data_IF_849031788338
#
_entry.id   IF_849031788338
#
_cell.length_a   1.000
_cell.length_b   1.000
_cell.length_c   1.000
_cell.angle_alpha   90.00
_cell.angle_beta   90.00
_cell.angle_gamma   90.00
#
_symmetry.space_group_name_H-M   'P 1'
#
loop_
_entity.id
_entity.type
_entity.pdbx_description
1 polymer ?
#
# COMPACT_ATOMS: atom_id res chain seq x y z
N UNK A 1 10.67 -4.91 -17.45
CA UNK A 1 11.16 -3.91 -17.96
C UNK A 1 10.05 -2.94 -18.30
N UNK A 2 9.73 -2.09 -17.82
CA UNK A 2 8.80 -1.11 -18.67
C UNK A 2 9.93 0.29 -18.96
N UNK A 3 8.84 0.81 -19.64
CA UNK A 3 9.49 2.29 -20.45
C UNK A 3 10.36 2.97 -19.63
N UNK A 4 10.16 3.20 -18.19
CA UNK A 4 10.76 3.98 -17.51
C UNK A 4 11.87 3.27 -16.47
N UNK A 5 13.39 4.03 -16.51
CA UNK A 5 14.70 3.61 -16.29
C UNK A 5 14.16 2.96 -14.36
N UNK A 6 14.87 1.96 -14.42
CA UNK A 6 15.22 1.13 -12.84
C UNK A 6 13.36 1.24 -12.56
N UNK A 7 12.39 0.30 -13.29
CA UNK A 7 11.21 0.74 -12.97
C UNK A 7 11.00 -1.19 -13.53
N UNK A 8 10.77 -1.59 -13.35
CA UNK A 8 10.15 -3.32 -13.68
C UNK A 8 8.71 -3.68 -12.81
N UNK A 9 8.01 -4.28 -13.65
CA UNK A 9 6.75 -4.73 -13.40
C UNK A 9 6.47 -6.26 -13.35
N UNK A 10 5.70 -6.48 -12.43
CA UNK A 10 5.22 -7.96 -12.64
C UNK A 10 3.89 -7.87 -12.66
N UNK A 11 2.97 -8.39 -14.22
CA UNK A 11 1.96 -7.92 -13.96
C UNK A 11 0.87 -8.78 -13.56
N UNK A 12 -0.19 -8.74 -12.62
CA UNK A 12 -1.44 -9.65 -12.43
C UNK A 12 -1.93 -9.99 -13.50
N UNK A 13 -2.85 -11.00 -13.86
CA UNK A 13 -3.57 -10.91 -14.54
C UNK A 13 -4.93 -12.26 -14.23
N UNK A 14 -6.17 -11.84 -14.91
CA UNK A 14 -7.50 -13.14 -14.15
C UNK A 14 -6.90 -15.03 -13.97
N UNK A 15 -5.42 -15.07 -14.11
CA UNK A 15 -5.46 -16.65 -14.07
C UNK A 15 -4.79 -16.25 -12.26
N UNK A 16 -4.82 -15.22 -11.95
CA UNK A 16 -4.24 -15.18 -10.55
C UNK A 16 -5.20 -15.58 -9.59
N UNK A 17 -6.68 -15.21 -9.65
CA UNK A 17 -7.44 -16.37 -8.74
C UNK A 17 -7.34 -17.61 -9.10
N UNK A 18 -7.05 -18.35 -9.90
CA UNK A 18 -7.01 -19.60 -10.23
C UNK A 18 -5.70 -20.37 -9.12
N UNK A 19 -4.77 -18.90 -9.44
CA UNK A 19 -3.72 -19.83 -8.22
C UNK A 19 -3.81 -19.36 -7.20
N UNK A 20 -4.38 -18.07 -6.94
CA UNK A 20 -5.73 -18.31 -5.35
C UNK A 20 -6.25 -19.47 -4.80
N UNK A 21 -6.91 -19.78 -5.73
CA UNK A 21 -7.75 -21.30 -5.25
C UNK A 21 -6.90 -22.83 -5.55
N UNK A 22 -5.80 -22.54 -6.30
CA UNK A 22 -4.58 -23.72 -6.08
C UNK A 22 -4.12 -23.97 -5.08
N UNK A 23 -3.56 -22.23 -4.57
CA UNK A 23 -3.03 -22.47 -3.06
C UNK A 23 -3.87 -23.10 -1.99
N UNK A 24 -5.31 -22.46 -2.25
CA UNK A 24 -6.19 -23.39 -1.31
C UNK A 24 -6.24 -24.49 -1.37
N UNK A 25 -6.60 -25.09 -2.29
CA UNK A 25 -6.59 -26.51 -2.30
C UNK A 25 -5.41 -27.61 -1.79
N UNK A 26 -4.47 -26.98 -2.58
CA UNK A 26 -2.93 -27.93 -2.11
C UNK A 26 -2.36 -27.47 -0.81
N UNK A 27 -2.34 -28.59 0.18
CA UNK A 27 -1.78 -27.95 1.68
C UNK A 27 -0.13 -28.34 1.12
N UNK A 28 0.46 -27.20 0.89
CA UNK A 28 1.87 -27.83 0.72
C UNK A 28 2.61 -26.63 1.79
N UNK A 29 3.94 -27.11 2.54
CA UNK A 29 4.50 -26.59 3.33
C UNK A 29 4.96 -24.94 3.58
N UNK A 30 4.95 -24.26 2.25
CA UNK A 30 5.79 -22.90 1.84
C UNK A 30 4.04 -22.45 0.98
N UNK A 31 3.35 -22.50 1.44
CA UNK A 31 2.30 -22.05 0.36
C UNK A 31 1.87 -20.37 0.67
N UNK A 32 2.70 -19.90 1.58
CA UNK A 32 1.88 -18.73 2.10
C UNK A 32 3.41 -17.69 2.09
N UNK A 33 4.98 -18.67 2.14
CA UNK A 33 5.85 -17.43 2.01
C UNK A 33 6.29 -17.61 0.71
N UNK A 34 5.73 -18.42 -0.61
CA UNK A 34 6.29 -18.39 -2.07
C UNK A 34 6.65 -16.67 -2.59
N UNK A 35 5.97 -15.77 -1.92
CA UNK A 35 6.15 -14.30 -2.80
C UNK A 35 7.69 -14.02 -1.84
N UNK A 36 7.94 -14.33 -0.73
CA UNK A 36 8.73 -13.76 0.10
C UNK A 36 10.06 -14.92 -0.53
N UNK A 37 10.60 -16.00 -0.58
CA UNK A 37 11.54 -16.64 -1.11
C UNK A 37 11.57 -15.98 -3.04
N UNK A 38 10.74 -16.32 -3.53
CA UNK A 38 10.87 -15.56 -5.08
C UNK A 38 11.28 -14.18 -4.60
N UNK A 39 11.32 -13.31 -3.77
CA UNK A 39 11.60 -12.04 -3.93
C UNK A 39 13.34 -11.90 -3.49
N UNK A 40 13.39 -12.72 -2.64
CA UNK A 40 14.81 -12.96 -2.25
C UNK A 40 15.84 -13.33 -3.12
N UNK A 41 15.47 -14.26 -4.00
CA UNK A 41 16.12 -14.34 -5.08
C UNK A 41 16.45 -13.25 -5.86
N UNK A 42 15.75 -12.32 -5.86
CA UNK A 42 16.20 -10.86 -6.81
C UNK A 42 16.58 -9.86 -5.92
N UNK A 43 16.32 -9.89 -4.85
CA UNK A 43 16.67 -8.80 -4.06
C UNK A 43 17.95 -7.69 -3.87
N UNK A 44 18.93 -8.69 -4.27
CA UNK A 44 20.19 -7.64 -4.67
C UNK A 44 20.15 -6.78 -6.01
N UNK A 45 19.04 -6.59 -6.81
CA UNK A 45 19.13 -6.26 -7.70
C UNK A 45 17.77 -4.56 -7.83
N UNK A 46 17.17 -4.21 -6.54
CA UNK A 46 16.22 -3.47 -6.30
C UNK A 46 16.10 -3.32 -4.84
N UNK A 47 16.51 -2.07 -4.88
CA UNK A 47 15.49 -1.09 -3.51
C UNK A 47 15.02 -1.68 -3.05
N UNK A 48 13.54 -1.56 -3.93
CA UNK A 48 12.54 -1.74 -3.16
C UNK A 48 11.29 -2.87 -3.67
N UNK A 49 10.36 -3.08 -2.92
CA UNK A 49 9.20 -3.55 -3.90
C UNK A 49 8.11 -3.28 -3.53
N UNK A 50 7.20 -2.45 -4.59
CA UNK A 50 5.82 -1.75 -3.49
C UNK A 50 4.76 -3.19 -4.42
N UNK A 51 3.82 -3.76 -3.81
CA UNK A 51 3.27 -5.10 -4.39
C UNK A 51 1.34 -3.82 -3.69
N UNK A 52 1.29 -3.63 -5.44
CA UNK A 52 -0.32 -3.06 -5.10
C UNK A 52 -1.38 -4.56 -4.84
N UNK A 53 -2.10 -4.60 -3.99
CA UNK A 53 -3.01 -5.50 -3.91
C UNK A 53 -4.22 -5.09 -3.82
N UNK A 54 -5.71 -5.90 -3.71
CA UNK A 54 -7.02 -5.85 -3.65
C UNK A 54 -7.18 -5.83 -1.48
N UNK A 55 -8.63 -5.11 -1.55
CA UNK A 55 -9.13 -5.79 0.41
C UNK A 55 -9.45 -6.88 0.54
N UNK A 56 -9.52 -7.81 0.06
CA UNK A 56 -9.33 -9.19 0.43
C UNK A 56 -8.47 -9.98 0.83
N UNK A 57 -8.72 -10.63 1.85
CA UNK A 57 -7.46 -11.01 2.22
C UNK A 57 -7.51 -12.79 1.81
N UNK A 58 -7.35 -12.73 0.58
CA UNK A 58 -6.72 -14.51 -0.39
C UNK A 58 -5.47 -14.55 0.25
N UNK A 59 -5.02 -15.63 -0.28
CA UNK A 59 -3.62 -16.49 -0.32
C UNK A 59 -2.77 -15.22 -1.35
N UNK A 60 -3.17 -14.61 -1.69
CA UNK A 60 -2.15 -13.88 -2.53
C UNK A 60 -1.92 -12.73 -1.41
N UNK A 61 -2.79 -11.64 -1.13
CA UNK A 61 -2.38 -10.86 -0.39
C UNK A 61 -2.08 -11.35 1.23
N UNK A 62 -2.28 -12.56 2.01
CA UNK A 62 -1.25 -13.13 2.59
C UNK A 62 0.23 -13.48 2.33
N UNK A 63 -0.01 -13.95 1.20
CA UNK A 63 1.52 -14.18 0.32
C UNK A 63 2.48 -12.79 0.49
N UNK A 64 1.67 -11.22 0.35
CA UNK A 64 2.07 -10.13 0.20
C UNK A 64 2.67 -9.55 1.58
N UNK A 65 1.80 -9.79 2.40
CA UNK A 65 2.02 -9.84 4.10
C UNK A 65 3.26 -10.59 4.32
N UNK A 66 3.16 -11.24 4.49
CA UNK A 66 4.51 -12.44 5.13
C UNK A 66 5.62 -11.75 4.14
N UNK A 67 6.08 -11.02 3.24
CA UNK A 67 6.91 -10.35 2.53
C UNK A 67 7.22 -9.09 2.99
N UNK A 68 5.77 -8.73 3.44
CA UNK A 68 6.21 -7.20 3.28
C UNK A 68 6.98 -6.47 4.59
N UNK A 69 7.42 -5.42 4.74
CA UNK A 69 7.80 -4.67 5.92
C UNK A 69 6.91 -3.74 6.64
N UNK A 70 6.33 -3.13 5.41
CA UNK A 70 5.75 -2.08 5.75
C UNK A 70 4.47 -2.18 4.67
N UNK A 71 3.01 -2.11 5.55
CA UNK A 71 1.61 -2.08 4.88
C UNK A 71 1.58 -0.37 4.48
N UNK A 72 1.10 0.21 3.87
CA UNK A 72 0.32 1.56 3.59
C UNK A 72 -0.63 1.54 3.49
N UNK A 73 -1.60 1.68 4.41
CA UNK A 73 -3.13 1.79 4.21
C UNK A 73 -3.71 2.65 3.79
N UNK A 74 -4.05 3.29 2.75
CA UNK A 74 -5.04 4.62 2.15
C UNK A 74 -5.92 4.35 2.79
N UNK A 75 -6.34 5.79 3.27
CA UNK A 75 -7.80 6.26 4.07
C UNK A 75 -8.28 7.40 3.29
N UNK A 76 -9.24 6.94 2.34
CA UNK A 76 -10.17 8.36 1.93
C UNK A 76 -11.07 8.71 3.25
N UNK A 77 -11.15 9.68 3.47
CA UNK A 77 -12.80 10.30 4.45
C UNK A 77 -13.99 9.61 4.31
N UNK A 78 -14.46 9.04 5.08
CA UNK A 78 -15.72 8.58 5.10
C UNK A 78 -16.02 7.66 6.80
N UNK A 79 -17.01 7.11 6.53
CA UNK A 79 -17.57 6.71 8.17
C UNK A 79 -17.03 5.47 8.11
N UNK A 80 -16.90 4.40 6.96
CA UNK A 80 -16.28 3.48 6.83
C UNK A 80 -15.02 2.46 6.60
N UNK A 81 -14.11 3.67 6.28
CA UNK A 81 -12.90 3.59 6.21
C UNK A 81 -12.19 2.89 8.05
N UNK A 82 -12.49 3.76 8.83
CA UNK A 82 -12.14 3.52 10.21
C UNK A 82 -12.02 2.02 10.15
N UNK A 83 -13.80 1.71 9.86
CA UNK A 83 -13.85 0.05 10.67
C UNK A 83 -13.28 -0.68 9.26
N UNK A 84 -12.65 -0.46 8.19
CA UNK A 84 -12.02 -1.04 7.41
C UNK A 84 -10.39 -0.60 7.50
N UNK A 85 -9.89 -0.02 8.59
CA UNK A 85 -8.45 0.33 8.98
C UNK A 85 -8.24 -0.98 10.55
N UNK A 86 -9.21 -0.61 11.33
CA UNK A 86 -9.39 -1.72 12.16
C UNK A 86 -9.45 -3.06 11.95
N UNK A 87 -10.34 -3.52 10.96
CA UNK A 87 -10.48 -5.08 10.51
C UNK A 87 -9.02 -5.31 9.88
N UNK A 88 -8.21 -4.07 9.45
CA UNK A 88 -6.85 -4.47 8.58
C UNK A 88 -5.64 -4.99 9.70
N UNK A 89 -5.63 -4.03 10.95
CA UNK A 89 -5.16 -4.40 12.17
C UNK A 89 -5.29 -5.48 12.66
N UNK A 90 -6.78 -6.29 13.22
CA UNK A 90 -6.76 -7.84 13.20
C UNK A 90 -6.19 -8.52 12.65
N UNK A 91 -6.28 -8.40 10.83
CA UNK A 91 -5.88 -9.61 9.78
C UNK A 91 -4.11 -9.50 10.52
N UNK A 92 -3.79 -8.43 10.63
CA UNK A 92 -2.12 -8.11 10.05
C UNK A 92 -1.77 -9.07 11.69
N UNK A 93 -2.43 -8.68 12.91
CA UNK A 93 -2.06 -9.33 14.09
C UNK A 93 -2.01 -10.88 14.05
N UNK A 94 -2.53 -11.58 13.34
CA UNK A 94 -3.09 -13.17 13.12
C UNK A 94 -1.66 -13.30 12.11
N UNK A 95 -1.01 -12.78 11.81
CA UNK A 95 0.11 -13.02 10.71
C UNK A 95 1.30 -12.59 11.24
N UNK A 96 1.47 -12.31 12.83
CA UNK A 96 2.45 -11.86 13.09
C UNK A 96 3.39 -13.41 13.72
N UNK A 97 2.40 -14.18 14.01
CA UNK A 97 3.49 -15.37 14.52
C UNK A 97 4.43 -15.36 12.97
N UNK A 98 4.06 -15.08 11.97
CA UNK A 98 4.79 -16.05 10.40
C UNK A 98 5.99 -14.15 10.30
N UNK A 99 5.23 -13.12 10.52
CA UNK A 99 5.86 -11.57 10.07
C UNK A 99 5.93 -10.89 11.12
N UNK A 100 6.74 -11.10 12.63
CA UNK A 100 6.34 -10.21 13.89
C UNK A 100 7.15 -8.82 13.38
N UNK A 101 7.43 -8.90 12.24
CA UNK A 101 8.43 -6.79 12.14
C UNK A 101 7.26 -6.35 11.08
N UNK A 102 5.63 -6.95 10.21
CA UNK A 102 5.10 -6.20 9.81
C UNK A 102 4.76 -4.96 9.93
N UNK A 103 4.95 -3.72 10.10
CA UNK A 103 4.22 -2.38 10.27
C UNK A 103 3.22 -2.09 9.63
N UNK A 104 2.25 -1.06 10.02
CA UNK A 104 0.78 -0.85 9.21
C UNK A 104 1.33 0.98 9.57
N UNK A 105 1.19 1.36 8.47
CA UNK A 105 1.23 3.08 8.41
C UNK A 105 -0.02 3.36 7.18
N UNK A 106 -0.94 4.27 8.29
CA UNK A 106 -2.03 4.89 7.40
C UNK A 106 -1.69 5.62 6.85
N UNK A 107 -1.96 5.64 5.36
CA UNK A 107 -2.20 7.41 4.61
C UNK A 107 -3.21 8.22 3.98
N UNK A 108 -3.65 9.15 4.91
CA UNK A 108 -4.61 9.98 4.62
C UNK A 108 -4.80 10.66 2.77
N UNK A 109 -5.72 10.22 2.06
CA UNK A 109 -5.90 10.37 0.89
C UNK A 109 -7.22 11.38 0.57
N UNK A 110 -7.31 11.70 -0.54
CA UNK A 110 -8.22 12.25 -0.88
C UNK A 110 -8.79 13.64 -0.10
N UNK A 111 -7.83 14.10 0.87
CA UNK A 111 -8.38 14.80 1.62
C UNK A 111 -8.83 16.10 1.27
N UNK A 112 -9.97 16.59 1.62
CA UNK A 112 -10.35 17.58 1.17
C UNK A 112 -10.87 18.90 2.68
N UNK A 113 -10.54 20.17 2.31
CA UNK A 113 -10.98 21.55 2.78
C UNK A 113 -12.47 21.78 3.75
N UNK A 114 -12.77 20.24 4.04
CA UNK A 114 -14.40 20.58 4.96
C UNK A 114 -13.87 19.74 6.21
N UNK A 115 -15.28 20.43 7.52
CA UNK A 115 -15.01 19.86 8.42
C UNK A 115 -14.77 18.29 8.82
N UNK A 116 -15.33 17.66 7.99
CA UNK A 116 -15.71 15.86 8.23
C UNK A 116 -14.07 15.59 8.00
N UNK A 117 -13.40 16.33 7.03
CA UNK A 117 -11.72 15.70 6.80
C UNK A 117 -11.00 15.93 7.80
N UNK A 118 -11.25 17.45 8.65
CA UNK A 118 -10.50 17.86 9.17
C UNK A 118 -10.58 16.93 10.97
N UNK A 119 -12.32 16.39 11.28
CA UNK A 119 -11.96 15.73 12.03
C UNK A 119 -11.59 14.25 12.42
N UNK A 120 -12.00 13.80 10.95
CA UNK A 120 -11.12 12.26 10.31
C UNK A 120 -9.73 12.62 10.68
N UNK A 121 -9.17 13.45 10.54
CA UNK A 121 -7.33 13.71 10.14
C UNK A 121 -6.91 13.57 11.61
N UNK A 122 -7.70 14.52 12.67
CA UNK A 122 -7.20 14.85 13.83
C UNK A 122 -7.66 13.33 14.83
N UNK A 123 -8.68 12.56 14.41
CA UNK A 123 -9.23 11.43 15.11
C UNK A 123 -8.20 10.25 14.69
N UNK A 124 -7.80 10.19 13.38
CA UNK A 124 -6.44 9.14 13.29
C UNK A 124 -4.97 9.82 13.74
N UNK A 125 -5.34 11.07 14.09
CA UNK A 125 -3.60 11.51 14.34
C UNK A 125 -3.66 11.16 16.36
N UNK A 126 -5.26 11.48 16.76
CA UNK A 126 -4.96 11.68 18.38
C UNK A 126 -5.51 10.00 19.23
N UNK A 127 -6.48 9.80 18.46
CA UNK A 127 -7.30 8.51 19.04
C UNK A 127 -7.47 6.84 18.44
N UNK A 128 -7.03 7.30 17.42
CA UNK A 128 -6.64 5.70 16.45
C UNK A 128 -6.10 4.77 16.95
N UNK A 129 -4.45 5.46 17.06
CA UNK A 129 -3.69 4.34 17.69
C UNK A 129 -2.89 3.80 16.67
N UNK A 130 -3.18 4.44 15.21
CA UNK A 130 -2.63 4.06 13.87
C UNK A 130 -1.18 4.86 14.12
N UNK A 131 -0.24 4.56 13.46
CA UNK A 131 1.03 5.02 12.80
C UNK A 131 0.50 5.71 11.41
N UNK A 132 0.73 7.16 11.13
CA UNK A 132 0.45 7.43 9.84
C UNK A 132 1.05 8.31 9.54
N UNK A 133 1.46 8.77 7.93
CA UNK A 133 1.87 9.91 7.24
C UNK A 133 1.92 11.11 7.51
N UNK A 134 2.44 11.94 8.03
CA UNK A 134 2.43 13.11 8.39
C UNK A 134 1.37 14.28 7.41
N UNK A 135 2.33 13.65 6.14
CA UNK A 135 1.26 14.56 4.74
C UNK A 135 0.72 13.92 4.10
N UNK A 136 -0.73 14.42 4.05
CA UNK A 136 -2.14 13.83 3.27
C UNK A 136 -1.88 14.12 1.83
N UNK A 137 -2.38 12.89 1.13
CA UNK A 137 -2.76 13.76 -0.29
C UNK A 137 -3.77 14.17 -0.30
N UNK A 138 -3.74 15.15 -1.27
CA UNK A 138 -5.17 16.10 -0.76
C UNK A 138 -6.07 15.42 -2.56
N UNK A 139 -7.40 15.71 -2.42
CA UNK A 139 -8.07 15.35 -3.49
C UNK A 139 -7.45 16.25 -4.66
N UNK A 140 -7.54 16.04 -5.87
CA UNK A 140 -6.98 16.56 -6.97
C UNK A 140 -7.92 16.23 -8.32
N UNK A 141 -8.17 17.15 -9.60
CA UNK A 141 -8.92 16.92 -10.73
C UNK A 141 -7.60 16.23 -11.59
N UNK A 142 -6.91 16.77 -11.13
CA UNK A 142 -5.48 16.63 -12.31
C UNK A 142 -4.42 15.12 -11.85
N UNK A 143 -4.71 14.66 -10.78
CA UNK A 143 -4.79 13.01 -10.70
C UNK A 143 -5.85 12.15 -11.31
N UNK A 144 -6.85 12.94 -11.34
CA UNK A 144 -7.97 12.09 -12.16
C UNK A 144 -7.88 12.24 -14.09
N UNK A 145 -7.11 13.14 -14.05
CA UNK A 145 -6.57 13.58 -15.33
C UNK A 145 -5.84 12.70 -16.18
N UNK A 146 -4.38 12.54 -14.93
CA UNK A 146 -3.51 11.91 -14.98
C UNK A 146 -3.75 10.35 -15.50
N UNK A 147 -4.71 9.84 -14.20
CA UNK A 147 -5.02 8.49 -14.77
C UNK A 147 -6.17 7.98 -16.18
N UNK A 148 -6.83 9.19 -16.33
CA UNK A 148 -7.45 9.08 -17.60
C UNK A 148 -6.82 8.99 -18.83
N UNK A 149 -5.53 9.76 -18.95
CA UNK A 149 -4.55 10.10 -20.03
C UNK A 149 -3.35 8.75 -19.74
N UNK A 150 -3.52 8.30 -19.00
CA UNK A 150 -2.57 6.93 -18.70
C UNK A 150 -1.13 7.37 -18.28
N UNK A 151 -0.79 8.67 -18.07
CA UNK A 151 0.21 9.16 -17.76
C UNK A 151 0.75 9.27 -16.18
N UNK A 152 1.83 8.80 -15.80
CA UNK A 152 1.95 8.82 -14.42
C UNK A 152 2.34 10.47 -13.77
N UNK A 153 1.13 10.50 -12.88
CA UNK A 153 1.22 12.01 -12.09
C UNK A 153 2.41 12.90 -12.17
N UNK A 154 3.24 12.21 -12.03
CA UNK A 154 4.74 12.83 -11.52
C UNK A 154 5.34 13.51 -13.35
N UNK A 155 5.05 13.06 -13.98
CA UNK A 155 5.36 12.94 -15.56
C UNK A 155 3.96 14.07 -15.94
N UNK A 156 2.61 13.63 -15.60
CA UNK A 156 1.70 14.75 -16.29
C UNK A 156 1.83 16.25 -15.94
N UNK A 157 1.78 16.22 -14.37
CA UNK A 157 1.89 17.60 -13.64
C UNK A 157 3.22 17.32 -12.66
N UNK A 158 4.30 17.74 -12.82
CA UNK A 158 5.53 17.61 -11.92
C UNK A 158 5.51 18.60 -10.85
N UNK A 159 4.50 20.05 -11.34
CA UNK A 159 4.65 21.44 -10.02
C UNK A 159 3.48 21.21 -9.62
N UNK A 160 2.23 20.27 -9.85
CA UNK A 160 1.01 20.49 -9.21
C UNK A 160 0.84 19.79 -7.61
N UNK A 161 0.28 20.36 -7.17
CA UNK A 161 0.13 20.00 -5.31
C UNK A 161 -0.10 18.81 -5.20
N UNK A 162 -0.94 17.81 -5.88
CA UNK A 162 -0.52 16.37 -4.97
C UNK A 162 0.48 15.32 -5.64
N UNK A 163 1.12 16.27 -6.74
CA UNK A 163 2.60 15.54 -7.29
C UNK A 163 3.95 15.92 -6.08
N UNK A 164 3.24 16.78 -5.31
CA UNK A 164 4.05 17.63 -4.45
C UNK A 164 4.01 16.87 -2.37
N UNK A 165 2.32 16.73 -2.82
CA UNK A 165 2.20 15.64 -1.76
C UNK A 165 2.81 14.42 -1.68
N UNK A 166 2.67 13.53 -2.61
CA UNK A 166 3.14 11.99 -2.92
C UNK A 166 5.00 12.16 -2.93
N UNK A 167 5.85 13.27 -3.20
CA UNK A 167 6.98 13.07 -3.09
C UNK A 167 7.59 13.61 -1.63
N UNK A 168 6.55 14.63 -0.80
CA UNK A 168 6.59 14.56 0.71
C UNK A 168 6.24 13.19 1.39
N UNK A 169 4.98 12.12 0.98
CA UNK A 169 5.02 11.23 1.52
C UNK A 169 6.13 9.77 1.49
N UNK A 170 6.99 9.90 0.36
CA UNK A 170 8.02 10.01 -0.45
C UNK A 170 9.29 9.70 0.50
N UNK A 171 9.44 11.23 1.04
CA UNK A 171 10.61 12.15 1.51
C UNK A 171 10.49 10.90 2.90
N UNK A 172 9.17 10.79 3.27
CA UNK A 172 8.94 10.59 4.83
C UNK A 172 9.29 9.34 5.31
N UNK A 173 8.45 8.79 3.99
CA UNK A 173 8.74 6.65 3.89
C UNK A 173 10.38 6.53 4.02
N UNK A 174 10.97 7.23 3.07
CA UNK A 174 12.41 7.08 2.85
C UNK A 174 13.20 7.26 4.08
N UNK A 175 12.73 8.56 4.56
CA UNK A 175 13.46 8.57 6.09
C UNK A 175 12.91 7.65 7.51
N UNK A 176 12.20 6.68 7.01
CA UNK A 176 11.88 6.07 8.37
C UNK A 176 12.50 4.54 7.92
N UNK A 177 12.46 4.33 6.88
CA UNK A 177 13.23 3.64 6.39
C UNK A 177 15.19 3.52 6.27
N UNK A 178 15.39 4.53 6.45
CA UNK A 178 16.67 5.06 6.90
C UNK A 178 17.34 5.03 8.53
N UNK A 179 16.20 4.39 9.41
CA UNK A 179 16.67 5.04 10.91
C UNK A 179 16.33 3.04 11.27
#
# INVERSE_FOLDING_TARGET
PTDYSHIDIIPANGYLMKTDMNLLLKSEDNQVTRLREALEEVSDAYDYCICDCGRLLDMVVINILIAAELVIAPVKVGGYEIEALQNLEEQIEDLRDINPDLRIKALMTMRQKNKTSLEVEEWLKTESGFDMFVTPIRRSIIAEKSTTAMIPLPKFSKRGIVSQDYRCVVHELLKEMEE
#
